data_IF_004935120833
#
_entry.id   IF_004935120833
#
_cell.length_a   1.000
_cell.length_b   1.000
_cell.length_c   1.000
_cell.angle_alpha   90.00
_cell.angle_beta   90.00
_cell.angle_gamma   90.00
#
_symmetry.space_group_name_H-M   'P 1'
#
loop_
_entity.id
_entity.type
_entity.pdbx_description
1 polymer ?
#
# COMPACT_ATOMS: atom_id res chain seq x y z
N UNK A 1 -19.35 32.21 16.53
CA UNK A 1 -18.40 31.08 17.19
C UNK A 1 -17.00 31.58 16.45
N UNK A 2 -16.82 31.61 15.04
CA UNK A 2 -15.62 31.38 14.07
C UNK A 2 -14.77 32.74 15.03
N UNK A 3 -15.07 33.97 15.00
CA UNK A 3 -14.30 35.13 15.41
C UNK A 3 -13.80 34.54 16.76
N UNK A 4 -14.34 34.06 17.98
CA UNK A 4 -13.54 33.32 19.13
C UNK A 4 -12.76 32.63 18.90
N UNK A 5 -13.01 31.04 18.00
CA UNK A 5 -11.98 30.51 17.45
C UNK A 5 -10.52 31.21 16.90
N UNK A 6 -10.92 32.42 15.58
CA UNK A 6 -9.83 33.16 15.26
C UNK A 6 -8.90 33.95 16.14
N UNK A 7 -9.89 35.02 17.36
CA UNK A 7 -8.87 34.99 18.34
C UNK A 7 -8.19 34.34 19.14
N UNK A 8 -8.63 32.90 19.60
CA UNK A 8 -7.81 31.91 20.95
C UNK A 8 -6.39 31.42 19.39
N UNK A 9 -6.60 31.35 18.35
CA UNK A 9 -5.44 31.12 17.60
C UNK A 9 -4.44 32.16 17.73
N UNK A 10 -4.98 33.62 17.52
CA UNK A 10 -4.12 34.56 17.34
C UNK A 10 -3.16 34.44 19.30
N UNK A 11 -4.41 34.51 20.31
CA UNK A 11 -3.81 34.45 21.50
C UNK A 11 -2.52 33.36 22.25
N UNK A 12 -3.01 31.80 21.76
CA UNK A 12 -2.70 30.88 21.94
C UNK A 12 -2.33 29.85 20.23
N UNK A 13 -0.99 30.20 20.16
CA UNK A 13 -1.10 29.87 18.81
C UNK A 13 -0.31 28.23 19.17
N UNK A 14 0.30 28.32 19.97
CA UNK A 14 1.14 26.55 20.18
C UNK A 14 -0.38 25.88 20.65
N UNK A 15 -1.16 26.22 21.29
CA UNK A 15 -2.06 25.55 21.90
C UNK A 15 -3.09 25.11 21.05
N UNK A 16 -3.47 26.12 19.98
CA UNK A 16 -4.75 26.12 18.98
C UNK A 16 -3.60 24.99 18.26
N UNK A 17 -2.43 25.11 17.59
CA UNK A 17 -1.62 24.71 16.69
C UNK A 17 -1.60 22.93 17.25
N UNK A 18 -1.44 22.48 18.73
CA UNK A 18 -0.99 21.52 19.00
C UNK A 18 -2.81 20.24 19.01
N UNK A 19 -4.11 21.20 19.54
CA UNK A 19 -5.13 20.99 19.66
C UNK A 19 -5.64 20.26 18.61
N UNK A 20 -5.63 21.46 17.60
CA UNK A 20 -5.74 21.54 15.66
C UNK A 20 -5.26 20.16 15.66
N UNK A 21 -3.74 19.78 15.53
CA UNK A 21 -3.24 18.43 14.63
C UNK A 21 -3.50 17.30 15.43
N UNK A 22 -3.75 17.60 16.75
CA UNK A 22 -3.99 16.36 17.33
C UNK A 22 -5.85 15.49 16.61
N UNK A 23 -6.89 16.79 16.98
CA UNK A 23 -7.96 16.44 16.73
C UNK A 23 -8.08 16.06 15.20
N UNK A 24 -7.11 16.79 14.01
CA UNK A 24 -6.93 16.13 12.70
C UNK A 24 -6.57 14.84 12.49
N UNK A 25 -5.49 14.67 13.18
CA UNK A 25 -5.14 13.24 13.37
C UNK A 25 -5.93 12.02 13.82
N UNK A 26 -6.58 12.19 14.76
CA UNK A 26 -7.73 11.30 15.63
C UNK A 26 -8.43 11.37 14.29
N UNK A 27 -8.73 12.28 13.73
CA UNK A 27 -10.26 12.48 13.12
C UNK A 27 -10.01 11.55 11.73
N UNK A 28 -9.27 11.85 10.91
CA UNK A 28 -8.70 11.35 10.19
C UNK A 28 -8.42 10.22 9.83
N UNK A 29 -8.07 8.85 10.99
CA UNK A 29 -7.59 7.89 11.52
C UNK A 29 -8.94 7.09 11.30
N UNK A 30 -10.13 7.66 12.46
CA UNK A 30 -11.37 7.65 12.14
C UNK A 30 -12.13 7.26 11.02
N UNK A 31 -11.72 8.25 10.20
CA UNK A 31 -12.51 8.00 8.85
C UNK A 31 -12.01 7.05 8.10
N UNK A 32 -10.68 6.71 7.84
CA UNK A 32 -10.03 5.86 7.58
C UNK A 32 -10.75 4.10 8.26
N UNK A 33 -10.70 4.23 9.12
CA UNK A 33 -10.89 3.11 9.86
C UNK A 33 -12.85 2.91 9.67
N UNK A 34 -13.58 3.93 9.36
CA UNK A 34 -14.92 3.93 9.76
C UNK A 34 -15.39 3.64 8.52
N UNK A 35 -15.04 4.48 7.20
CA UNK A 35 -15.57 4.57 5.36
C UNK A 35 -14.69 3.97 4.29
N UNK A 36 -13.24 4.10 5.02
CA UNK A 36 -12.08 3.11 4.15
C UNK A 36 -12.17 1.38 4.51
N UNK A 37 -11.62 1.24 5.51
CA UNK A 37 -11.59 -0.14 6.58
C UNK A 37 -12.81 -0.67 6.85
N UNK A 38 -13.91 0.11 6.85
CA UNK A 38 -14.95 -0.37 6.94
C UNK A 38 -15.25 -1.24 8.63
N UNK A 39 -14.43 -1.12 9.24
CA UNK A 39 -14.13 -2.17 10.62
C UNK A 39 -15.43 -1.61 11.71
N UNK A 40 -16.16 -3.23 12.13
CA UNK A 40 -16.94 -2.78 13.00
C UNK A 40 -16.16 -2.61 14.29
N UNK A 41 -15.15 -2.40 14.61
CA UNK A 41 -15.05 -2.10 15.58
C UNK A 41 -13.95 -0.68 15.40
N UNK A 42 -13.40 0.14 16.34
CA UNK A 42 -12.62 1.24 16.39
C UNK A 42 -11.34 0.58 17.23
N UNK A 43 -10.50 0.40 16.34
CA UNK A 43 -8.91 0.35 17.17
C UNK A 43 -8.64 2.00 18.00
N UNK A 44 -8.85 2.50 18.58
CA UNK A 44 -8.74 3.04 19.85
C UNK A 44 -7.17 3.48 20.38
N UNK A 45 -6.28 2.22 20.13
CA UNK A 45 -5.11 2.15 20.41
C UNK A 45 -4.36 2.96 18.99
N UNK A 46 -4.61 2.57 18.06
CA UNK A 46 -4.05 3.04 16.92
C UNK A 46 -4.22 4.80 16.62
N UNK A 47 -5.93 4.78 16.99
CA UNK A 47 -5.89 6.27 17.39
C UNK A 47 -5.30 7.08 18.07
N UNK A 48 -5.51 6.25 19.53
CA UNK A 48 -4.53 7.22 20.26
C UNK A 48 -2.83 7.63 20.33
N UNK A 49 -2.30 6.60 19.26
CA UNK A 49 -0.70 6.66 18.61
C UNK A 49 -1.04 7.87 17.42
N UNK A 50 -2.17 8.26 16.86
CA UNK A 50 -2.38 9.35 15.72
C UNK A 50 -2.37 10.26 16.35
N UNK A 51 -3.29 10.23 17.42
CA UNK A 51 -3.65 11.34 18.45
C UNK A 51 -2.30 12.10 19.13
N UNK A 52 -1.93 11.32 19.18
CA UNK A 52 -0.16 11.98 20.47
C UNK A 52 1.19 12.55 19.15
N UNK A 53 1.02 11.43 18.31
CA UNK A 53 2.18 12.37 17.00
C UNK A 53 1.41 13.39 16.54
N UNK A 54 -0.01 13.88 16.40
CA UNK A 54 -0.33 14.77 15.52
C UNK A 54 -0.29 16.06 16.95
N UNK A 55 -0.38 15.76 18.69
CA UNK A 55 -0.16 16.64 19.58
C UNK A 55 1.28 17.14 19.38
N UNK A 56 2.31 15.93 19.53
CA UNK A 56 4.21 16.22 19.58
C UNK A 56 4.27 16.14 18.89
N UNK A 57 4.39 15.65 17.49
CA UNK A 57 5.16 16.31 16.13
C UNK A 57 4.58 17.26 15.50
N UNK A 58 3.38 16.87 15.14
CA UNK A 58 2.96 18.23 14.15
C UNK A 58 2.52 19.27 14.99
N UNK A 59 2.10 19.20 15.89
CA UNK A 59 1.43 20.25 17.45
C UNK A 59 2.71 20.71 17.84
N UNK A 60 3.59 19.82 18.24
CA UNK A 60 4.82 20.56 18.91
C UNK A 60 5.95 21.40 18.48
N UNK A 61 6.63 20.03 17.83
CA UNK A 61 7.66 20.33 16.88
C UNK A 61 8.03 21.08 16.36
N UNK A 62 6.84 20.69 15.28
CA UNK A 62 6.53 21.44 13.54
C UNK A 62 6.27 23.18 14.11
N UNK A 63 5.39 23.42 14.67
CA UNK A 63 5.12 24.29 15.12
C UNK A 63 6.60 25.37 15.94
N UNK A 64 7.28 24.53 16.66
CA UNK A 64 8.76 25.33 17.37
C UNK A 64 9.45 25.78 15.86
N UNK A 65 9.33 24.75 14.43
CA UNK A 65 10.05 25.19 13.99
C UNK A 65 9.50 25.77 13.20
N UNK A 66 8.41 25.88 12.52
CA UNK A 66 7.43 27.14 11.42
C UNK A 66 7.61 28.57 12.26
N UNK A 67 7.61 28.78 13.43
CA UNK A 67 7.04 29.74 14.35
C UNK A 67 8.25 30.18 14.90
N UNK A 68 8.97 29.72 16.12
CA UNK A 68 9.87 30.51 16.50
C UNK A 68 11.18 30.18 15.84
N UNK A 69 11.30 29.08 15.30
CA UNK A 69 12.67 29.21 14.56
C UNK A 69 13.09 29.39 13.05
N UNK A 70 12.36 29.57 12.55
CA UNK A 70 11.97 30.11 11.22
C UNK A 70 11.69 31.73 11.16
N UNK A 71 10.90 32.16 12.01
CA UNK A 71 10.84 33.35 12.68
C UNK A 71 11.87 34.14 12.78
N UNK A 72 13.20 33.77 13.58
CA UNK A 72 14.77 33.74 14.05
C UNK A 72 15.40 33.58 12.79
N UNK A 73 15.35 32.72 11.76
CA UNK A 73 16.24 32.34 10.71
C UNK A 73 15.55 33.76 9.76
N UNK A 74 14.78 34.00 9.42
CA UNK A 74 13.78 34.79 8.25
C UNK A 74 12.89 35.56 9.45
N UNK A 75 13.32 37.08 9.76
CA UNK A 75 12.64 37.73 10.31
C UNK A 75 11.97 39.17 9.82
N UNK A 76 11.74 38.80 8.60
CA UNK A 76 10.96 39.08 7.55
C UNK A 76 9.81 38.36 6.71
N UNK A 77 9.88 37.29 7.48
CA UNK A 77 8.66 36.37 7.33
C UNK A 77 7.14 36.53 7.32
N UNK A 78 7.27 36.80 8.70
CA UNK A 78 5.94 37.38 9.54
C UNK A 78 5.23 38.42 8.27
N UNK A 79 5.68 39.54 7.81
CA UNK A 79 5.63 40.86 7.16
C UNK A 79 5.27 40.27 5.71
N UNK A 80 6.16 39.60 5.17
CA UNK A 80 6.06 39.08 3.62
C UNK A 80 4.77 38.36 4.01
N UNK A 81 4.20 37.84 4.88
CA UNK A 81 3.15 36.54 4.45
C UNK A 81 2.11 37.88 4.50
N UNK A 82 1.84 39.00 5.31
CA UNK A 82 0.90 39.80 5.42
C UNK A 82 1.23 40.84 4.12
N UNK A 83 1.76 40.51 3.47
CA UNK A 83 1.46 41.78 2.34
C UNK A 83 0.46 41.12 1.30
N UNK A 84 -0.13 42.31 0.26
CA UNK A 84 -1.10 41.74 -0.78
C UNK A 84 -0.29 40.83 -1.51
N UNK A 85 -0.64 40.11 -2.77
CA UNK A 85 -0.40 39.32 -3.76
C UNK A 85 0.83 40.07 -4.54
N UNK A 86 0.31 41.82 -5.00
CA UNK A 86 0.94 42.57 -6.03
C UNK A 86 2.15 43.06 -5.24
N UNK A 87 2.18 43.38 -3.87
CA UNK A 87 3.13 43.40 -3.31
C UNK A 87 4.52 42.39 -2.66
N UNK A 88 3.90 41.28 -3.20
CA UNK A 88 4.64 39.69 -3.25
C UNK A 88 5.63 39.83 -4.06
N UNK A 89 5.25 39.94 -5.23
CA UNK A 89 5.70 40.03 -6.50
C UNK A 89 6.52 40.78 -6.61
N UNK A 90 6.98 41.91 -6.34
CA UNK A 90 7.38 42.99 -6.10
C UNK A 90 8.87 42.99 -5.03
N UNK A 91 8.52 42.19 -4.20
CA UNK A 91 9.29 42.22 -3.25
C UNK A 91 10.13 40.87 -3.31
N UNK A 92 11.57 41.19 -3.88
CA UNK A 92 12.64 40.02 -3.90
C UNK A 92 13.08 39.33 -3.04
N UNK A 93 13.58 40.38 -2.17
CA UNK A 93 14.02 39.64 -0.82
C UNK A 93 13.04 38.81 0.06
N UNK A 94 11.53 39.43 0.35
CA UNK A 94 10.65 38.34 1.15
C UNK A 94 10.67 37.08 0.34
N UNK A 95 10.48 37.17 -0.75
CA UNK A 95 10.49 36.29 -2.10
C UNK A 95 11.22 34.70 -1.90
N UNK A 96 12.70 35.54 -2.01
CA UNK A 96 13.66 34.49 -1.40
C UNK A 96 13.97 33.85 -0.34
N UNK A 97 13.65 34.30 0.87
CA UNK A 97 13.47 34.38 2.38
C UNK A 97 12.05 33.39 2.44
N UNK A 98 10.76 33.58 1.69
CA UNK A 98 9.97 32.22 1.13
C UNK A 98 10.42 31.13 0.68
N UNK A 99 11.35 31.23 -0.56
CA UNK A 99 11.39 29.83 -0.98
C UNK A 99 13.19 29.34 -0.21
N UNK A 100 13.77 30.09 0.73
CA UNK A 100 14.71 29.49 1.38
C UNK A 100 13.77 28.33 2.94
N UNK A 101 12.83 29.16 3.72
CA UNK A 101 12.39 28.62 4.62
C UNK A 101 11.21 27.23 3.85
N UNK A 102 10.81 27.07 2.42
CA UNK A 102 10.43 25.81 1.70
C UNK A 102 11.65 24.93 1.31
N UNK A 103 12.80 25.55 1.30
CA UNK A 103 14.30 24.41 0.88
C UNK A 103 14.36 23.84 2.42
N UNK A 104 14.72 24.89 3.39
CA UNK A 104 14.67 23.94 5.32
C UNK A 104 14.11 22.79 5.43
N UNK A 105 12.50 23.40 4.87
CA UNK A 105 11.52 22.55 5.20
C UNK A 105 11.70 21.01 4.51
N UNK A 106 11.64 20.76 2.87
CA UNK A 106 11.65 19.91 2.06
C UNK A 106 13.25 19.11 2.02
N UNK A 107 13.83 19.89 2.66
CA UNK A 107 15.55 19.46 2.05
C UNK A 107 16.46 19.12 3.76
N UNK A 108 15.48 19.51 4.41
CA UNK A 108 16.16 19.37 6.15
C UNK A 108 15.49 18.77 6.92
N UNK A 109 14.25 19.43 6.89
CA UNK A 109 13.20 19.20 7.83
C UNK A 109 12.74 17.66 7.46
N UNK A 110 11.94 17.40 6.45
CA UNK A 110 11.09 16.49 6.12
C UNK A 110 12.41 15.31 5.66
N UNK A 111 13.90 15.74 5.28
CA UNK A 111 14.70 14.33 5.10
C UNK A 111 15.42 13.72 6.73
N UNK A 112 15.39 14.56 7.65
CA UNK A 112 16.52 14.81 8.75
C UNK A 112 15.70 14.37 9.96
N UNK A 113 14.64 14.90 10.31
CA UNK A 113 13.69 14.84 11.00
C UNK A 113 12.50 14.00 11.13
N UNK A 114 11.31 14.43 10.25
CA UNK A 114 10.06 13.76 9.90
C UNK A 114 9.94 12.74 9.54
N UNK A 115 10.54 12.05 8.22
CA UNK A 115 10.62 11.43 7.82
C UNK A 115 11.00 10.00 8.59
N UNK A 116 12.38 10.11 9.68
CA UNK A 116 13.04 9.36 10.48
C UNK A 116 11.94 9.15 11.69
N UNK A 117 11.10 10.33 12.09
CA UNK A 117 10.54 10.17 13.16
C UNK A 117 9.03 9.43 12.73
N UNK A 118 8.63 9.45 11.55
CA UNK A 118 7.54 8.96 11.04
C UNK A 118 7.63 7.55 11.13
N UNK A 119 8.55 6.99 10.05
CA UNK A 119 9.07 6.04 9.78
C UNK A 119 9.22 5.14 11.15
N UNK A 120 10.07 5.83 12.01
CA UNK A 120 10.14 4.92 13.45
C UNK A 120 8.77 4.71 14.75
N UNK A 121 8.14 5.46 14.04
CA UNK A 121 6.70 5.59 14.90
C UNK A 121 5.83 4.16 14.21
N UNK A 122 5.65 3.94 12.89
CA UNK A 122 5.33 3.33 11.80
C UNK A 122 5.38 1.91 12.66
N UNK A 123 6.68 1.74 12.46
CA UNK A 123 7.62 0.74 12.62
C UNK A 123 7.09 -0.14 14.21
N UNK A 124 6.87 0.67 15.12
CA UNK A 124 6.56 0.73 16.55
C UNK A 124 5.17 0.56 16.79
N UNK A 125 4.67 1.02 15.45
CA UNK A 125 2.91 0.62 16.11
C UNK A 125 2.69 -0.69 15.40
N UNK A 126 3.38 -0.87 14.72
CA UNK A 126 3.39 -2.61 13.77
C UNK A 126 3.92 -3.79 14.51
N UNK A 127 4.62 -2.90 15.76
CA UNK A 127 5.33 -4.07 16.85
C UNK A 127 6.74 -4.31 16.27
N UNK A 128 7.38 -3.55 15.11
CA UNK A 128 9.16 -3.50 15.19
C UNK A 128 9.62 -2.55 16.30
N UNK A 129 10.69 -2.56 15.73
CA UNK A 129 11.96 -1.62 16.41
C UNK A 129 12.03 -0.01 15.56
N UNK A 130 12.40 0.86 16.50
CA UNK A 130 12.90 1.94 15.65
C UNK A 130 14.26 1.70 14.60
N UNK A 131 14.47 0.81 14.96
CA UNK A 131 15.96 0.20 14.19
C UNK A 131 15.76 0.26 12.59
N UNK A 132 14.86 -0.94 12.72
CA UNK A 132 13.50 -1.22 11.42
C UNK A 132 13.15 -0.04 10.71
N UNK A 133 12.35 1.01 11.76
CA UNK A 133 11.81 1.82 10.40
C UNK A 133 12.83 2.91 10.27
N UNK A 134 14.15 2.61 10.56
CA UNK A 134 15.38 3.71 9.91
C UNK A 134 15.99 3.36 8.94
N UNK A 135 15.96 1.66 8.49
CA UNK A 135 16.45 1.32 7.47
C UNK A 135 15.91 1.12 6.82
N UNK A 136 13.97 0.78 6.55
CA UNK A 136 13.41 1.21 5.87
C UNK A 136 13.35 2.31 5.01
N UNK A 137 13.23 3.49 5.85
CA UNK A 137 13.36 4.88 5.59
C UNK A 137 14.78 5.05 4.66
N UNK A 138 16.24 4.20 4.92
CA UNK A 138 16.91 4.12 4.49
C UNK A 138 16.88 3.66 3.49
N UNK A 139 15.72 2.48 2.83
CA UNK A 139 15.91 1.94 1.61
C UNK A 139 14.89 2.69 0.41
N UNK A 140 13.97 3.36 1.28
CA UNK A 140 12.71 4.20 0.67
C UNK A 140 12.81 5.97 0.61
N UNK A 141 13.23 6.49 0.73
CA UNK A 141 13.87 7.50 1.07
C UNK A 141 13.40 8.53 -0.27
N UNK A 142 14.28 8.23 -1.29
CA UNK A 142 14.82 9.15 -2.53
C UNK A 142 13.04 8.48 -2.95
N UNK A 143 12.33 7.76 -3.15
CA UNK A 143 10.82 7.73 -3.73
C UNK A 143 10.01 8.16 -2.47
N UNK A 144 10.00 8.27 -1.44
CA UNK A 144 9.40 9.23 -0.54
C UNK A 144 9.14 10.79 -0.46
N UNK A 145 10.23 10.94 -0.69
CA UNK A 145 10.92 12.43 -0.54
C UNK A 145 10.31 13.01 -1.96
N UNK A 146 10.63 12.56 -3.41
CA UNK A 146 10.08 12.80 -4.52
C UNK A 146 8.59 13.03 -4.71
N UNK A 147 7.86 11.79 -3.78
CA UNK A 147 6.63 11.80 -4.30
C UNK A 147 5.96 12.85 -2.66
N UNK A 148 6.47 12.81 -1.47
CA UNK A 148 6.33 14.07 -0.69
C UNK A 148 6.52 15.82 -1.53
N UNK A 149 7.27 15.58 -2.26
CA UNK A 149 7.45 17.18 -2.76
C UNK A 149 5.86 17.56 -3.78
N UNK A 150 5.73 16.41 -4.60
CA UNK A 150 4.62 17.09 -5.64
C UNK A 150 3.25 17.72 -4.69
N UNK A 151 3.11 16.99 -3.35
CA UNK A 151 2.02 18.23 -2.70
C UNK A 151 2.30 19.00 -1.70
N UNK A 152 3.80 18.61 -1.05
CA UNK A 152 4.34 19.79 0.12
C UNK A 152 4.97 20.51 -0.23
N UNK A 153 5.64 20.99 -1.73
CA UNK A 153 6.25 22.09 -2.36
C UNK A 153 5.32 23.01 -2.25
N UNK A 154 4.21 22.91 -3.09
CA UNK A 154 3.07 23.77 -3.24
C UNK A 154 2.59 24.20 -2.35
N UNK A 155 2.54 22.89 -1.56
CA UNK A 155 1.30 23.72 0.13
C UNK A 155 2.21 24.88 0.92
N UNK A 156 3.23 24.19 0.83
CA UNK A 156 4.85 25.02 1.48
C UNK A 156 4.81 26.21 0.96
N UNK A 157 4.81 26.68 -0.03
CA UNK A 157 4.58 27.82 -0.44
C UNK A 157 3.94 28.51 -0.53
N UNK A 158 2.48 28.35 -0.80
CA UNK A 158 1.41 28.79 -0.02
C UNK A 158 1.10 28.57 0.94
N UNK A 159 2.06 28.33 2.25
CA UNK A 159 2.00 28.36 3.82
C UNK A 159 2.65 29.48 4.14
N UNK A 160 4.24 29.34 3.74
CA UNK A 160 5.16 30.88 3.85
C UNK A 160 4.72 31.61 3.10
N UNK A 161 3.94 31.69 2.43
CA UNK A 161 3.66 33.10 1.16
C UNK A 161 2.69 33.34 1.67
N UNK A 162 1.43 32.88 2.37
CA UNK A 162 0.10 33.76 2.82
C UNK A 162 -0.39 33.38 4.27
N UNK A 163 -0.14 32.19 5.10
CA UNK A 163 -0.41 32.20 6.10
C UNK A 163 0.06 32.99 7.27
N UNK A 164 -1.06 33.88 8.15
CA UNK A 164 -0.64 34.23 9.50
C UNK A 164 0.23 33.18 10.13
N UNK A 165 1.46 33.80 10.88
CA UNK A 165 2.12 32.85 12.37
C UNK A 165 1.21 31.98 13.00
N UNK A 166 0.34 32.56 13.40
CA UNK A 166 -0.63 31.59 13.90
C UNK A 166 -2.01 30.28 13.17
N UNK A 167 -1.93 30.43 11.84
CA UNK A 167 -2.74 29.45 11.03
C UNK A 167 -1.64 28.53 10.16
N UNK A 168 -0.12 28.56 10.10
CA UNK A 168 0.80 28.09 9.56
C UNK A 168 1.00 26.03 9.97
N UNK A 169 0.54 26.10 11.21
CA UNK A 169 0.40 24.45 11.63
C UNK A 169 -1.10 23.98 11.19
N UNK A 170 -2.31 24.35 11.56
CA UNK A 170 -3.80 24.60 11.07
C UNK A 170 -3.76 24.28 9.15
N UNK A 171 -2.87 25.67 8.99
CA UNK A 171 -2.79 24.73 6.83
C UNK A 171 -2.28 23.58 6.93
N UNK A 172 -1.23 22.86 7.58
CA UNK A 172 -0.24 21.80 6.85
C UNK A 172 -1.07 20.98 7.42
N UNK A 173 -2.25 20.48 8.73
CA UNK A 173 -2.94 19.99 9.18
C UNK A 173 -3.94 19.68 8.32
N UNK A 174 -4.48 21.04 8.01
CA UNK A 174 -5.61 20.68 6.54
C UNK A 174 -5.59 20.36 5.70
N UNK A 175 -4.01 20.51 5.08
CA UNK A 175 -3.74 20.02 3.46
C UNK A 175 -3.39 18.47 3.70
N UNK A 176 -3.24 17.57 5.08
CA UNK A 176 -2.76 17.02 5.32
C UNK A 176 -4.05 16.32 4.94
N UNK A 177 -5.33 16.46 5.87
CA UNK A 177 -6.57 16.00 5.68
C UNK A 177 -7.30 16.03 4.60
N UNK A 178 -6.81 17.36 3.69
CA UNK A 178 -7.73 17.03 2.42
C UNK A 178 -6.94 15.84 1.53
N UNK A 179 -5.37 15.90 1.64
CA UNK A 179 -5.36 14.78 0.64
C UNK A 179 -5.28 13.46 1.61
N UNK A 180 -5.59 13.51 2.84
CA UNK A 180 -6.48 11.96 3.26
C UNK A 180 -7.78 11.49 2.23
N UNK A 181 -8.86 12.46 2.09
CA UNK A 181 -9.70 12.44 1.67
C UNK A 181 -9.89 12.07 0.38
N UNK A 182 -8.75 13.04 -0.49
CA UNK A 182 -8.58 12.58 -1.66
C UNK A 182 -8.41 11.49 -2.21
N UNK A 183 -7.28 10.82 -1.11
CA UNK A 183 -6.90 9.10 -1.79
C UNK A 183 -7.62 8.27 -1.28
N UNK A 184 -8.71 9.04 0.08
CA UNK A 184 -9.46 7.39 0.04
C UNK A 184 -10.69 6.97 -0.86
N UNK A 185 -10.90 8.51 -1.34
CA UNK A 185 -11.87 8.64 -2.10
C UNK A 185 -11.61 8.20 -3.91
N UNK A 186 -10.06 8.80 -4.23
CA UNK A 186 -9.42 7.80 -5.35
C UNK A 186 -9.48 6.16 -5.11
N UNK A 187 -9.36 5.28 -3.94
CA UNK A 187 -8.86 4.25 -3.18
C UNK A 187 -10.83 3.56 -3.16
N UNK A 188 -11.39 4.37 -2.70
CA UNK A 188 -12.87 3.48 -2.73
C UNK A 188 -13.33 3.27 -3.78
N UNK A 189 -12.81 2.71 -4.64
CA UNK A 189 -13.22 2.51 -6.20
C UNK A 189 -13.28 0.71 -6.13
N UNK A 190 -12.65 0.23 -5.62
CA UNK A 190 -12.74 -1.33 -5.48
C UNK A 190 -11.97 -1.68 -4.02
N UNK A 191 -12.90 -3.04 -3.72
CA UNK A 191 -13.01 -3.54 -2.48
C UNK A 191 -11.16 -4.15 -2.13
N UNK A 192 -10.95 -3.13 -1.60
CA UNK A 192 -10.08 -3.04 -1.02
C UNK A 192 -9.09 -3.42 0.13
N UNK A 193 -8.87 -4.12 0.56
CA UNK A 193 -8.59 -4.40 2.34
C UNK A 193 -7.46 -3.72 2.32
N UNK A 194 -7.35 -2.58 2.90
CA UNK A 194 -5.78 -1.97 2.89
C UNK A 194 -5.53 -1.96 4.46
N UNK A 195 -4.33 -2.58 4.19
CA UNK A 195 -3.27 -2.65 5.33
C UNK A 195 -3.05 -1.51 6.35
N UNK A 196 -3.02 -1.82 7.26
CA UNK A 196 -2.39 -0.97 8.62
C UNK A 196 -1.59 0.05 8.14
N UNK A 197 -0.34 -0.45 7.39
CA UNK A 197 0.54 0.39 7.06
C UNK A 197 0.38 1.60 5.92
N UNK A 198 -0.59 0.58 4.95
CA UNK A 198 -0.94 1.93 3.85
C UNK A 198 -2.10 2.65 4.28
N UNK A 199 -2.51 2.48 5.70
CA UNK A 199 -3.30 3.54 6.17
C UNK A 199 -2.76 4.68 6.96
N UNK A 200 -1.44 4.27 7.53
CA UNK A 200 -0.44 5.40 7.84
C UNK A 200 0.20 6.20 7.06
N UNK A 201 0.01 6.07 5.97
CA UNK A 201 0.65 6.49 4.92
C UNK A 201 -0.14 7.71 4.31
N UNK A 202 -1.11 7.05 4.49
CA UNK A 202 -2.21 8.48 3.97
C UNK A 202 -2.35 9.73 5.03
N UNK A 203 -1.47 9.64 6.25
CA UNK A 203 -1.56 10.77 7.69
C UNK A 203 -0.25 10.99 7.44
N UNK A 204 0.89 10.89 6.69
CA UNK A 204 1.99 11.36 7.30
C UNK A 204 3.12 10.79 5.86
N UNK A 205 2.83 9.92 5.21
CA UNK A 205 3.68 9.74 4.36
C UNK A 205 3.53 10.02 3.26
N UNK A 206 3.97 10.75 2.39
CA UNK A 206 3.38 11.09 0.75
C UNK A 206 4.37 10.03 -0.22
N UNK A 207 5.14 9.14 0.20
CA UNK A 207 5.17 7.90 -0.20
C UNK A 207 4.60 7.29 -0.99
N UNK A 208 3.61 7.47 -2.09
CA UNK A 208 3.60 6.13 -3.37
C UNK A 208 4.98 5.50 -3.28
N UNK A 209 5.31 4.35 -2.35
CA UNK A 209 5.83 3.50 -2.99
C UNK A 209 4.69 3.26 -4.17
N UNK A 210 5.42 3.01 -5.61
CA UNK A 210 4.60 2.44 -6.26
C UNK A 210 4.05 0.80 -5.78
N UNK A 211 4.63 0.45 -4.82
CA UNK A 211 4.30 -0.66 -4.22
C UNK A 211 3.01 -0.85 -3.57
N UNK A 212 2.51 0.33 -2.72
CA UNK A 212 0.54 0.11 -2.75
C UNK A 212 0.28 0.51 -4.09
N UNK A 213 1.06 0.23 -5.49
CA UNK A 213 -0.25 0.04 -6.75
C UNK A 213 0.25 -1.68 -7.28
N UNK A 214 1.47 -1.85 -6.27
CA UNK A 214 1.63 -3.38 -6.83
C UNK A 214 0.82 -4.26 -5.81
N UNK A 215 0.76 -3.86 -4.48
CA UNK A 215 0.37 -4.83 -3.53
C UNK A 215 -1.56 -4.65 -4.25
N UNK A 216 -1.72 -4.27 -4.53
CA UNK A 216 -3.00 -4.59 -5.66
C UNK A 216 -2.65 -6.34 -6.06
N UNK A 217 -2.31 -7.36 -5.24
CA UNK A 217 -2.15 -8.58 -5.59
C UNK A 217 -1.45 -9.35 -6.55
N UNK A 218 -0.17 -8.01 -6.94
CA UNK A 218 1.04 -8.57 -7.90
C UNK A 218 2.37 -7.63 -7.00
N UNK A 219 3.06 -8.37 -6.35
CA UNK A 219 3.94 -8.14 -5.90
C UNK A 219 4.78 -9.09 -6.50
N UNK A 220 5.43 -8.28 -7.33
CA UNK A 220 6.47 -8.76 -8.67
C UNK A 220 7.88 -9.21 -7.47
N UNK A 221 7.70 -8.82 -6.44
CA UNK A 221 9.12 -9.35 -6.01
C UNK A 221 8.76 -10.06 -4.76
N UNK A 222 8.18 -12.16 -5.07
CA UNK A 222 8.18 -12.89 -4.21
C UNK A 222 9.85 -12.93 -3.51
N UNK A 223 10.12 -12.42 -2.90
CA UNK A 223 11.45 -12.86 -1.63
C UNK A 223 11.24 -14.54 -1.41
N UNK A 224 10.92 -15.42 -2.19
CA UNK A 224 10.73 -16.98 -1.92
C UNK A 224 12.09 -17.56 -2.40
N UNK A 225 13.05 -18.26 -1.60
CA UNK A 225 13.92 -18.36 -1.60
C UNK A 225 13.53 -20.12 -1.96
N UNK A 226 13.60 -20.61 -2.94
CA UNK A 226 13.44 -22.03 -3.09
C UNK A 226 14.25 -22.75 -2.98
N UNK A 227 13.79 -23.98 -1.66
CA UNK A 227 14.66 -25.24 -1.28
C UNK A 227 14.91 -26.02 -2.37
N UNK A 228 15.99 -26.46 -3.13
CA UNK A 228 15.74 -26.99 -4.42
C UNK A 228 16.27 -28.55 -3.70
N UNK A 229 16.13 -28.94 -2.46
CA UNK A 229 16.45 -29.87 -2.34
C UNK A 229 14.69 -30.46 -1.76
N UNK A 230 13.84 -29.95 -1.61
CA UNK A 230 12.67 -29.81 -1.54
C UNK A 230 11.76 -30.12 -2.85
N UNK A 231 10.31 -30.62 -2.80
CA UNK A 231 9.72 -30.36 -3.81
C UNK A 231 8.60 -29.59 -3.64
N UNK A 232 7.98 -28.91 -4.59
CA UNK A 232 7.16 -27.42 -4.90
C UNK A 232 6.03 -28.27 -5.52
N UNK A 233 4.56 -28.07 -4.90
CA UNK A 233 3.80 -27.76 -5.49
C UNK A 233 2.59 -26.71 -5.73
N UNK A 234 2.25 -26.54 -7.05
CA UNK A 234 1.09 -25.44 -7.23
C UNK A 234 -0.28 -26.67 -6.97
N UNK A 235 -0.75 -25.75 -5.87
CA UNK A 235 -2.19 -25.82 -5.69
C UNK A 235 -3.20 -25.14 -6.03
N UNK A 236 -4.40 -25.35 -7.00
CA UNK A 236 -5.09 -24.40 -6.91
C UNK A 236 -6.30 -24.75 -6.66
N UNK A 237 -7.46 -24.23 -6.11
CA UNK A 237 -8.86 -24.47 -6.15
C UNK A 237 -9.71 -23.66 -6.23
N UNK A 238 -11.02 -23.92 -7.20
CA UNK A 238 -12.03 -22.91 -7.64
C UNK A 238 -13.48 -23.72 -7.27
N UNK A 239 -14.45 -22.29 -6.74
CA UNK A 239 -15.80 -23.17 -6.64
C UNK A 239 -16.78 -22.01 -5.63
N UNK A 240 -17.52 -22.48 -4.97
CA UNK A 240 -18.35 -22.07 -3.75
C UNK A 240 -17.00 -22.10 -2.58
N UNK A 241 -16.98 -21.54 -2.21
CA UNK A 241 -16.52 -20.76 -0.92
C UNK A 241 -17.03 -21.25 0.13
N UNK A 242 -16.28 -21.22 1.34
CA UNK A 242 -16.93 -22.02 2.93
C UNK A 242 -15.80 -21.90 3.94
N UNK A 243 -16.22 -21.51 5.09
CA UNK A 243 -15.75 -20.63 6.14
C UNK A 243 -14.39 -21.86 6.45
N UNK A 244 -13.29 -21.42 6.43
CA UNK A 244 -12.44 -22.49 6.70
C UNK A 244 -11.40 -23.40 5.67
N UNK A 245 -11.83 -23.46 4.58
CA UNK A 245 -11.40 -24.20 3.65
C UNK A 245 -10.04 -23.74 3.46
N UNK A 246 -9.17 -22.44 3.75
CA UNK A 246 -8.15 -22.21 3.72
C UNK A 246 -7.45 -22.51 5.24
N UNK A 247 -7.71 -22.75 6.46
CA UNK A 247 -7.43 -23.48 7.18
C UNK A 247 -7.29 -25.13 7.07
N UNK A 248 -8.18 -25.56 6.32
CA UNK A 248 -7.91 -27.05 6.09
C UNK A 248 -6.78 -27.29 5.06
N UNK A 249 -6.64 -26.82 4.00
CA UNK A 249 -5.76 -26.50 3.26
C UNK A 249 -4.54 -26.48 3.89
N UNK A 250 -4.19 -25.54 5.07
CA UNK A 250 -2.93 -25.32 5.68
C UNK A 250 -2.51 -26.20 6.19
N UNK A 251 -3.91 -26.48 7.39
CA UNK A 251 -3.58 -28.30 7.80
C UNK A 251 -3.06 -29.16 7.07
N UNK A 252 -3.69 -29.64 6.04
CA UNK A 252 -3.32 -30.45 5.17
C UNK A 252 -1.57 -30.75 4.96
N UNK A 253 -1.09 -29.30 4.54
CA UNK A 253 0.15 -28.77 4.21
C UNK A 253 1.25 -29.19 5.57
N UNK A 254 0.53 -28.53 7.23
CA UNK A 254 1.22 -28.89 7.91
C UNK A 254 1.63 -30.13 8.53
N UNK A 255 0.09 -30.81 7.98
CA UNK A 255 0.28 -32.62 8.50
C UNK A 255 1.54 -33.29 7.95
N UNK A 256 1.58 -32.95 6.54
CA UNK A 256 3.22 -33.21 5.55
C UNK A 256 3.94 -32.61 6.04
N UNK A 257 3.92 -31.79 7.07
CA UNK A 257 5.72 -31.47 7.14
C UNK A 257 6.17 -30.22 5.96
N UNK A 258 4.93 -29.62 5.28
CA UNK A 258 5.23 -28.88 4.10
C UNK A 258 4.91 -27.55 4.71
N UNK A 259 5.39 -26.67 3.98
CA UNK A 259 5.12 -24.73 4.18
C UNK A 259 4.18 -24.55 2.98
N UNK A 260 3.82 -23.36 2.85
CA UNK A 260 2.92 -22.35 2.28
C UNK A 260 3.95 -21.25 1.44
N UNK A 261 4.60 -21.42 0.33
CA UNK A 261 5.20 -19.81 0.53
C UNK A 261 4.82 -18.74 -0.24
N UNK A 262 3.22 -18.94 -1.23
CA UNK A 262 2.96 -18.00 -1.79
C UNK A 262 1.01 -18.32 -1.95
N UNK A 263 0.50 -17.28 -1.87
CA UNK A 263 -1.15 -17.26 -1.67
C UNK A 263 -1.63 -16.27 -2.84
N UNK A 264 -2.23 -16.71 -3.69
CA UNK A 264 -3.42 -15.54 -4.51
C UNK A 264 -4.62 -16.28 -4.12
N UNK A 265 -5.49 -15.28 -3.67
CA UNK A 265 -7.12 -15.55 -3.31
C UNK A 265 -8.05 -14.93 -3.72
N UNK A 266 -8.93 -14.56 -4.59
CA UNK A 266 -9.47 -14.10 -5.11
C UNK A 266 -11.59 -14.53 -5.17
N UNK A 267 -12.37 -13.86 -5.07
CA UNK A 267 -13.69 -14.17 -5.54
C UNK A 267 -13.91 -13.40 -6.71
N UNK A 268 -14.25 -14.38 -8.06
CA UNK A 268 -14.88 -14.11 -8.86
C UNK A 268 -16.18 -14.52 -9.38
N UNK A 269 -17.25 -13.32 -9.10
CA UNK A 269 -18.29 -13.58 -9.46
C UNK A 269 -19.41 -14.03 -8.10
N UNK A 270 -19.51 -15.40 -8.13
CA UNK A 270 -19.90 -16.24 -7.05
C UNK A 270 -18.70 -17.31 -6.61
N UNK A 271 -17.61 -17.60 -6.97
CA UNK A 271 -16.97 -18.44 -6.94
C UNK A 271 -15.83 -17.90 -6.38
N UNK A 272 -14.97 -18.86 -5.35
CA UNK A 272 -13.87 -18.54 -4.75
C UNK A 272 -12.85 -19.27 -5.45
N UNK A 273 -11.41 -18.87 -5.88
CA UNK A 273 -10.11 -18.96 -6.71
C UNK A 273 -9.21 -19.20 -5.95
N UNK A 274 -8.29 -19.84 -5.56
CA UNK A 274 -7.21 -19.50 -4.92
C UNK A 274 -6.22 -20.37 -5.70
N UNK A 275 -4.68 -19.92 -5.40
CA UNK A 275 -3.55 -20.65 -6.18
C UNK A 275 -2.50 -20.26 -4.65
N UNK A 276 -1.67 -21.42 -4.79
CA UNK A 276 -0.71 -21.64 -3.55
C UNK A 276 -0.03 -22.19 -4.03
N UNK A 277 1.51 -21.83 -3.82
CA UNK A 277 2.73 -22.24 -3.67
C UNK A 277 2.99 -22.94 -2.58
N UNK A 278 3.57 -24.41 -2.50
CA UNK A 278 3.46 -24.79 -1.47
C UNK A 278 4.88 -26.21 -1.47
N UNK A 279 5.66 -25.82 -0.59
CA UNK A 279 6.92 -26.80 -0.41
C UNK A 279 6.64 -27.90 0.49
N UNK A 280 7.42 -29.55 0.27
CA UNK A 280 7.02 -30.41 1.07
C UNK A 280 8.15 -31.11 0.87
N UNK A 281 8.60 -31.97 1.51
CA UNK A 281 9.79 -33.36 1.71
C UNK A 281 9.31 -34.14 0.68
N UNK A 282 10.50 -34.52 -0.44
CA UNK A 282 9.77 -35.30 -1.24
C UNK A 282 9.10 -36.96 -0.91
N UNK A 283 9.27 -37.16 0.46
CA UNK A 283 8.95 -38.45 0.84
C UNK A 283 6.98 -37.86 1.18
N UNK A 284 6.94 -37.46 1.63
CA UNK A 284 5.98 -36.62 1.78
C UNK A 284 4.69 -36.05 0.45
N UNK A 285 5.33 -36.12 -0.63
CA UNK A 285 4.24 -35.47 -1.43
C UNK A 285 3.40 -36.21 -1.73
N UNK A 286 3.35 -37.48 -2.23
CA UNK A 286 2.10 -38.76 -2.55
C UNK A 286 1.21 -39.02 -1.97
N UNK A 287 1.65 -38.21 -0.26
CA UNK A 287 -0.09 -38.45 0.51
C UNK A 287 0.01 -36.58 0.42
N UNK A 288 0.63 -35.71 0.82
CA UNK A 288 0.02 -34.52 0.67
C UNK A 288 -1.12 -34.57 -0.58
N UNK A 289 -0.45 -34.40 -1.73
CA UNK A 289 -1.34 -34.61 -2.96
C UNK A 289 -2.97 -35.06 -3.11
N UNK A 290 -2.36 -36.52 -2.55
CA UNK A 290 -4.17 -37.49 -2.15
C UNK A 290 -5.10 -36.70 -1.08
N UNK A 291 -4.80 -36.15 0.02
CA UNK A 291 -5.21 -35.77 1.04
C UNK A 291 -5.46 -34.03 0.71
N UNK A 292 -4.92 -33.48 -0.22
CA UNK A 292 -5.40 -31.87 -0.81
C UNK A 292 -6.64 -32.25 -1.83
N UNK A 293 -6.44 -33.73 -3.35
CA UNK A 293 -7.35 -34.03 -3.32
C UNK A 293 -8.67 -34.26 -3.07
N UNK A 294 -8.48 -34.52 -1.88
CA UNK A 294 -9.81 -35.18 -0.82
C UNK A 294 -10.02 -33.56 -0.42
N UNK A 295 -10.24 -33.04 -0.48
CA UNK A 295 -10.63 -31.30 -0.13
C UNK A 295 -11.55 -30.93 -1.43
N UNK A 296 -11.48 -31.80 -2.48
CA UNK A 296 -12.42 -31.40 -3.00
C UNK A 296 -13.81 -31.55 -2.95
N UNK A 297 -14.58 -30.93 -2.24
CA UNK A 297 -15.75 -31.46 -1.71
C UNK A 297 -17.11 -30.23 -1.85
N UNK A 298 -18.38 -30.71 -1.95
CA UNK A 298 -19.43 -29.48 -2.59
C UNK A 298 -18.55 -29.55 -3.52
N UNK A 299 -19.13 -27.98 -4.11
CA UNK A 299 -18.96 -27.31 -5.43
C UNK A 299 -17.30 -26.45 -5.50
N UNK A 300 -16.41 -27.20 -4.81
CA UNK A 300 -14.78 -27.33 -4.41
C UNK A 300 -14.28 -27.64 -5.52
N UNK A 301 -13.61 -27.27 -6.25
CA UNK A 301 -12.79 -27.94 -7.68
C UNK A 301 -11.38 -28.03 -7.21
N UNK A 302 -10.44 -28.84 -6.28
CA UNK A 302 -8.81 -28.74 -6.32
C UNK A 302 -8.39 -29.55 -7.48
N UNK A 303 -6.83 -28.79 -7.46
CA UNK A 303 -6.12 -29.71 -8.60
C UNK A 303 -4.72 -29.06 -7.42
N UNK A 304 -3.98 -30.13 -7.74
CA UNK A 304 -2.12 -30.07 -7.42
C UNK A 304 -1.81 -30.72 -8.50
N UNK A 305 -0.60 -29.72 -8.63
CA UNK A 305 0.56 -30.27 -9.76
C UNK A 305 1.97 -29.82 -9.25
N UNK A 306 2.55 -30.96 -9.53
CA UNK A 306 4.13 -30.72 -9.23
C UNK A 306 4.56 -29.68 -10.26
N UNK A 307 5.08 -28.40 -9.50
CA UNK A 307 6.02 -27.27 -9.71
C UNK A 307 7.57 -27.55 -9.54
N UNK A 308 8.46 -26.98 -10.45
CA UNK A 308 10.00 -26.78 -9.96
C UNK A 308 10.05 -25.23 -10.09
N UNK A 309 10.71 -24.51 -9.27
CA UNK A 309 11.63 -23.62 -9.43
C UNK A 309 12.07 -23.00 -10.89
N UNK A 310 12.44 -22.25 -11.16
CA UNK A 310 13.15 -22.13 -13.03
C UNK A 310 14.62 -22.60 -12.57
N UNK A 311 15.09 -23.58 -12.54
CA UNK A 311 16.28 -23.85 -12.30
C UNK A 311 17.31 -23.86 -13.61
N UNK A 312 17.32 -23.55 -14.71
CA UNK A 312 17.72 -23.40 -15.64
C UNK A 312 16.98 -22.43 -16.70
N UNK A 313 18.34 -22.29 -17.36
CA UNK A 313 17.78 -21.02 -18.67
C UNK A 313 17.16 -21.61 -19.60
N UNK A 314 17.05 -22.76 -19.88
CA UNK A 314 16.33 -23.57 -20.72
C UNK A 314 14.59 -24.15 -20.47
N UNK A 315 14.62 -23.74 -18.80
CA UNK A 315 12.86 -23.84 -18.49
C UNK A 315 11.93 -22.74 -19.40
N UNK A 316 12.25 -21.71 -19.56
CA UNK A 316 11.40 -20.76 -20.31
C UNK A 316 12.57 -20.16 -21.58
N UNK A 317 12.01 -20.25 -22.90
CA UNK A 317 12.76 -19.97 -23.82
C UNK A 317 13.02 -18.07 -23.48
N UNK A 318 11.93 -17.93 -23.22
CA UNK A 318 12.06 -16.04 -22.68
C UNK A 318 13.15 -15.20 -22.03
N UNK A 319 13.01 -16.75 -20.49
CA UNK A 319 14.19 -16.08 -19.64
C UNK A 319 16.11 -15.72 -19.26
N UNK A 320 16.32 -16.26 -20.44
CA UNK A 320 17.48 -16.56 -20.98
C UNK A 320 18.73 -14.75 -20.68
N UNK A 321 17.69 -13.44 -20.99
CA UNK A 321 18.00 -12.59 -21.03
C UNK A 321 17.86 -11.79 -19.88
N UNK A 322 16.98 -12.39 -19.13
CA UNK A 322 15.88 -11.63 -18.10
C UNK A 322 14.71 -10.86 -18.12
N UNK A 323 14.23 -9.77 -17.49
CA UNK A 323 13.49 -9.16 -17.60
C UNK A 323 13.97 -8.06 -17.52
N UNK A 324 14.22 -7.15 -19.00
CA UNK A 324 14.50 -6.24 -19.53
C UNK A 324 13.72 -4.58 -19.09
N UNK A 325 12.17 -5.10 -19.12
CA UNK A 325 11.03 -3.70 -19.41
C UNK A 325 9.96 -4.08 -17.59
N UNK A 326 9.27 -3.67 -17.19
CA UNK A 326 8.52 -3.86 -16.60
C UNK A 326 7.75 -2.40 -16.67
N UNK A 327 6.13 -2.66 -16.67
CA UNK A 327 5.27 -1.54 -16.54
C UNK A 327 3.96 -2.17 -16.12
N UNK A 328 3.59 -0.81 -15.27
CA UNK A 328 1.96 -0.70 -14.70
C UNK A 328 1.10 -0.42 -15.98
N UNK A 329 0.04 -1.31 -16.23
CA UNK A 329 -0.79 -1.01 -17.15
C UNK A 329 -1.96 -0.86 -16.29
N UNK A 330 -2.79 0.26 -17.02
CA UNK A 330 -4.00 1.16 -16.32
C UNK A 330 -4.81 1.32 -17.64
N UNK A 331 -6.02 0.90 -17.65
CA UNK A 331 -6.93 1.16 -19.08
C UNK A 331 -8.25 1.45 -18.32
N UNK A 332 -9.09 2.68 -18.29
CA UNK A 332 -10.39 3.26 -18.30
C UNK A 332 -11.22 3.43 -19.14
N UNK A 333 -12.52 3.62 -19.82
CA UNK A 333 -13.06 4.10 -20.76
C UNK A 333 -14.46 3.10 -20.91
N UNK A 334 -15.20 4.00 -21.51
CA UNK A 334 -16.40 3.09 -22.55
C UNK A 334 -15.96 1.46 -22.73
N UNK A 335 -17.21 0.81 -22.16
CA UNK A 335 -17.31 -0.55 -22.17
C UNK A 335 -17.66 -1.10 -23.69
N UNK A 336 -17.26 -2.01 -24.17
CA UNK A 336 -17.80 -2.56 -25.17
C UNK A 336 -17.04 -4.17 -25.63
N UNK A 337 -17.97 -4.95 -26.62
CA UNK A 337 -17.60 -6.08 -26.55
C UNK A 337 -15.95 -6.06 -27.35
N UNK A 338 -15.26 -6.91 -27.35
CA UNK A 338 -13.96 -7.73 -27.68
C UNK A 338 -12.58 -5.95 -27.11
N UNK A 339 -13.07 -5.29 -26.06
CA UNK A 339 -12.16 -4.35 -25.36
C UNK A 339 -11.15 -5.10 -25.19
N UNK A 340 -11.18 -5.87 -24.11
CA UNK A 340 -10.39 -6.76 -23.54
C UNK A 340 -9.12 -7.54 -24.77
N UNK A 341 -9.72 -7.76 -25.54
CA UNK A 341 -9.14 -8.78 -26.85
C UNK A 341 -8.38 -7.66 -27.70
N UNK A 342 -8.86 -6.57 -27.78
CA UNK A 342 -8.20 -4.94 -28.79
C UNK A 342 -6.85 -4.52 -27.83
N UNK A 343 -7.24 -4.44 -26.22
CA UNK A 343 -5.87 -4.04 -25.78
C UNK A 343 -5.12 -5.41 -25.37
N UNK A 344 -5.30 -6.50 -25.30
CA UNK A 344 -4.17 -7.24 -25.17
C UNK A 344 -3.69 -7.97 -26.85
N UNK A 345 -4.25 -7.80 -27.87
CA UNK A 345 -3.91 -7.29 -29.23
C UNK A 345 -2.70 -6.62 -29.01
N UNK A 346 -2.93 -5.10 -28.82
CA UNK A 346 -2.01 -4.29 -28.59
C UNK A 346 -0.65 -4.99 -27.68
N UNK A 347 -0.89 -5.27 -26.58
CA UNK A 347 -0.14 -5.85 -25.65
C UNK A 347 0.87 -6.56 -26.80
N UNK A 348 0.39 -7.71 -27.23
CA UNK A 348 1.13 -8.30 -27.78
C UNK A 348 2.07 -7.99 -28.89
N UNK A 349 1.01 -7.24 -30.28
CA UNK A 349 1.83 -6.53 -31.11
C UNK A 349 3.21 -5.71 -30.46
N UNK A 350 3.15 -5.45 -29.52
CA UNK A 350 4.34 -3.97 -28.35
C UNK A 350 5.07 -5.42 -27.97
N UNK A 351 4.83 -6.74 -27.85
CA UNK A 351 5.70 -7.68 -27.49
C UNK A 351 5.59 -7.82 -26.03
N UNK A 352 4.86 -7.11 -25.29
CA UNK A 352 4.76 -6.96 -23.84
C UNK A 352 3.91 -8.03 -23.11
N UNK A 353 4.22 -9.03 -22.58
CA UNK A 353 3.72 -9.88 -21.87
C UNK A 353 3.37 -9.67 -20.57
N UNK A 354 1.66 -10.47 -20.49
CA UNK A 354 0.71 -9.78 -19.01
C UNK A 354 1.00 -10.89 -17.88
N UNK A 355 1.87 -10.37 -16.95
CA UNK A 355 2.01 -11.20 -15.66
C UNK A 355 1.04 -10.88 -14.63
N UNK A 356 0.04 -10.23 -14.89
CA UNK A 356 -1.22 -10.29 -14.03
C UNK A 356 -1.93 -9.09 -14.14
N UNK A 357 -2.98 -9.36 -14.59
CA UNK A 357 -4.46 -8.13 -14.92
C UNK A 357 -5.35 -8.46 -14.04
N UNK A 358 -6.11 -7.12 -13.67
CA UNK A 358 -8.06 -7.51 -13.11
C UNK A 358 -8.25 -6.37 -14.60
N UNK A 359 -9.59 -7.24 -14.82
CA UNK A 359 -10.29 -6.75 -15.23
C UNK A 359 -11.66 -6.57 -15.01
N UNK A 360 -12.26 -5.01 -15.08
CA UNK A 360 -14.11 -4.80 -14.29
C UNK A 360 -14.57 -4.18 -14.98
N UNK A 361 -15.69 -4.07 -14.64
CA UNK A 361 -16.80 -3.59 -15.35
C UNK A 361 -17.88 -3.06 -14.20
N UNK A 362 -17.84 -1.00 -14.51
CA UNK A 362 -18.02 -0.48 -13.06
C UNK A 362 -19.82 0.19 -13.90
N UNK A 363 -20.77 0.24 -13.47
CA UNK A 363 -21.86 1.31 -13.89
C UNK A 363 -21.47 2.45 -13.41
N UNK A 364 -21.34 3.40 -14.14
CA UNK A 364 -20.93 4.67 -14.00
C UNK A 364 -21.86 5.73 -14.12
N UNK A 365 -22.55 6.81 -13.67
CA UNK A 365 -23.54 7.79 -13.94
C UNK A 365 -22.56 9.22 -14.06
N UNK A 366 -23.12 9.76 -14.99
CA UNK A 366 -22.12 11.01 -14.91
C UNK A 366 -22.69 12.48 -14.75
N UNK A 367 -24.18 11.95 -14.83
CA UNK A 367 -24.75 13.25 -13.88
C UNK A 367 -26.26 12.37 -13.46
N UNK A 368 -27.19 12.80 -12.29
CA UNK A 368 -28.38 12.85 -11.84
C UNK A 368 -29.17 12.34 -12.68
N UNK A 369 -29.21 13.02 -14.22
CA UNK A 369 -30.26 12.64 -15.22
C UNK A 369 -30.02 12.18 -16.44
N UNK A 370 -28.11 11.58 -16.32
CA UNK A 370 -27.83 11.04 -17.66
C UNK A 370 -28.12 9.67 -17.01
N UNK A 371 -28.20 8.89 -18.42
CA UNK A 371 -28.53 7.12 -18.49
C UNK A 371 -27.20 6.44 -18.01
N UNK A 372 -26.94 5.62 -17.06
CA UNK A 372 -25.83 4.50 -16.27
C UNK A 372 -25.57 4.36 -17.48
N UNK A 373 -23.77 4.28 -17.67
CA UNK A 373 -23.03 3.82 -19.03
C UNK A 373 -21.88 2.93 -17.79
N UNK A 374 -21.80 1.79 -19.19
CA UNK A 374 -20.49 0.26 -18.49
C UNK A 374 -19.07 1.52 -18.98
N UNK A 375 -18.19 1.51 -17.63
CA UNK A 375 -16.93 1.52 -17.60
C UNK A 375 -15.97 0.38 -17.89
N UNK A 376 -15.47 0.07 -18.88
CA UNK A 376 -14.14 -0.77 -18.96
C UNK A 376 -13.03 -0.39 -17.86
N UNK A 377 -12.58 -1.09 -16.97
CA UNK A 377 -11.43 -0.89 -16.19
C UNK A 377 -10.80 -2.15 -16.29
N UNK A 378 -8.93 -2.00 -16.70
CA UNK A 378 -8.42 -2.98 -16.41
C UNK A 378 -7.21 -2.22 -15.66
N UNK A 379 -6.44 -3.02 -14.78
CA UNK A 379 -5.24 -2.32 -14.23
C UNK A 379 -4.24 -4.11 -14.17
N UNK A 380 -3.11 -3.95 -14.36
CA UNK A 380 -2.41 -5.31 -14.48
C UNK A 380 -0.93 -4.60 -14.81
N UNK A 381 0.17 -5.72 -14.50
CA UNK A 381 1.73 -5.86 -14.44
C UNK A 381 2.25 -6.38 -16.18
N UNK A 382 2.76 -5.57 -16.81
CA UNK A 382 3.11 -6.51 -18.05
C UNK A 382 4.65 -5.96 -17.83
N UNK A 383 5.54 -7.06 -18.70
CA UNK A 383 6.78 -7.03 -18.55
C UNK A 383 7.38 -7.15 -20.19
N UNK A 384 8.74 -7.11 -20.54
CA UNK A 384 9.57 -7.44 -21.75
C UNK A 384 11.05 -8.47 -21.37
N UNK A 385 11.55 -9.04 -22.45
CA UNK A 385 12.64 -9.70 -22.06
C UNK A 385 13.44 -9.20 -23.16
N UNK A 386 12.96 -8.32 -23.63
CA UNK A 386 14.10 -7.49 -24.80
C UNK A 386 13.93 -5.76 -24.43
N UNK A 387 14.88 -5.49 -25.16
CA UNK A 387 14.77 -3.97 -25.48
C UNK A 387 13.52 -3.43 -25.90
N UNK A 388 12.73 -2.75 -24.99
CA UNK A 388 11.48 -2.29 -25.88
C UNK A 388 11.65 -0.74 -26.35
N UNK A 389 10.75 -0.51 -27.60
CA UNK A 389 10.93 1.02 -27.98
C UNK A 389 9.99 1.69 -27.11
N UNK A 390 10.43 2.39 -26.40
CA UNK A 390 9.42 2.98 -25.59
C UNK A 390 8.49 4.04 -26.66
N UNK A 391 9.21 4.18 -27.46
CA UNK A 391 8.84 5.30 -28.67
C UNK A 391 7.46 4.79 -28.96
N UNK A 392 7.35 3.65 -29.54
CA UNK A 392 6.72 2.88 -30.13
C UNK A 392 5.29 2.58 -29.18
N UNK A 393 5.92 2.06 -28.28
CA UNK A 393 4.44 1.68 -27.04
C UNK A 393 3.47 2.94 -26.75
N UNK A 394 4.39 4.31 -26.78
CA UNK A 394 3.98 5.13 -26.28
C UNK A 394 2.97 5.81 -27.47
N UNK A 395 3.53 5.55 -28.91
CA UNK A 395 2.36 5.90 -30.21
C UNK A 395 1.64 4.85 -30.48
N UNK A 396 1.84 3.77 -29.95
CA UNK A 396 0.56 2.69 -30.39
C UNK A 396 -0.30 2.31 -29.35
N UNK A 397 -0.19 3.20 -27.69
CA UNK A 397 -1.28 3.51 -26.39
C UNK A 397 -2.07 4.43 -27.15
N UNK A 398 -1.11 5.64 -27.52
CA UNK A 398 -2.32 6.71 -28.00
C UNK A 398 -3.12 6.49 -29.44
N UNK A 399 -2.72 6.27 -29.84
CA UNK A 399 -3.59 5.37 -31.22
C UNK A 399 -4.56 4.86 -30.37
N UNK A 400 -4.43 4.06 -29.68
CA UNK A 400 -5.16 3.48 -28.91
C UNK A 400 -6.38 4.15 -28.20
N UNK A 401 -5.76 4.90 -27.50
CA UNK A 401 -6.72 5.73 -26.68
C UNK A 401 -8.00 6.38 -27.89
N UNK A 402 -7.32 6.88 -28.70
CA UNK A 402 -7.99 7.87 -29.71
C UNK A 402 -9.02 6.98 -30.47
N UNK A 403 -9.01 5.52 -31.01
CA UNK A 403 -9.45 4.86 -31.18
C UNK A 403 -10.56 4.09 -30.78
N UNK A 404 -10.39 4.51 -29.44
CA UNK A 404 -11.59 3.01 -28.77
C UNK A 404 -12.01 4.44 -27.55
N UNK A 405 -11.99 5.90 -27.72
CA UNK A 405 -12.12 6.79 -26.35
C UNK A 405 -12.02 6.32 -25.06
N UNK A 406 -10.51 5.78 -24.82
CA UNK A 406 -10.27 5.07 -23.90
C UNK A 406 -9.10 6.40 -23.26
N UNK A 407 -8.50 5.54 -22.20
CA UNK A 407 -7.61 6.18 -21.50
C UNK A 407 -6.89 5.00 -20.61
N UNK A 408 -5.69 4.35 -21.84
CA UNK A 408 -4.83 3.28 -21.33
C UNK A 408 -3.60 4.47 -20.86
N UNK A 409 -2.93 3.61 -20.26
CA UNK A 409 -1.24 4.25 -19.64
C UNK A 409 -0.39 2.84 -18.84
N UNK A 410 0.63 3.34 -19.43
CA UNK A 410 1.61 3.01 -19.24
C UNK A 410 2.83 2.83 -18.07
N UNK A 411 2.94 3.07 -17.26
CA UNK A 411 3.63 3.65 -15.90
C UNK A 411 4.90 2.86 -15.76
N UNK A 412 6.55 2.99 -16.36
CA UNK A 412 7.36 1.94 -16.85
C UNK A 412 7.92 2.23 -15.11
N UNK A 413 7.91 0.52 -14.44
CA UNK A 413 8.43 0.70 -13.00
C UNK A 413 10.05 -0.46 -13.01
N UNK A 414 10.34 -0.22 -11.79
CA UNK A 414 11.69 -1.20 -11.29
C UNK A 414 11.39 -2.67 -12.30
N UNK A 415 12.69 -3.17 -13.31
CA UNK A 415 12.63 -4.53 -13.71
C UNK A 415 12.35 -5.53 -12.46
N UNK A 416 11.25 -6.35 -12.77
CA UNK A 416 11.54 -7.57 -11.85
C UNK A 416 12.12 -9.29 -12.23
N UNK A 417 13.20 -8.71 -11.29
CA UNK A 417 14.73 -9.45 -10.62
C UNK A 417 13.94 -10.84 -10.55
N UNK A 418 13.32 -11.46 -10.64
CA UNK A 418 12.49 -12.20 -9.78
C UNK A 418 12.71 -13.74 -10.64
N UNK A 419 12.41 -13.18 -11.82
CA UNK A 419 12.54 -13.59 -13.25
C UNK A 419 14.05 -13.31 -14.32
N UNK A 420 14.65 -12.73 -13.33
CA UNK A 420 15.93 -12.46 -14.22
C UNK A 420 17.01 -13.89 -13.41
N UNK A 421 17.71 -14.58 -14.58
CA UNK A 421 18.23 -15.45 -14.76
C UNK A 421 19.53 -15.72 -13.44
N UNK A 422 19.08 -16.40 -12.17
CA UNK A 422 19.98 -16.42 -11.13
C UNK A 422 20.72 -15.49 -9.92
N UNK A 423 20.09 -14.96 -8.92
CA UNK A 423 21.30 -15.07 -7.78
C UNK A 423 20.66 -16.29 -6.70
N UNK A 424 21.04 -17.29 -7.43
CA UNK A 424 20.47 -18.26 -6.18
C UNK A 424 21.68 -18.50 -5.14
N UNK A 425 21.09 -17.39 -4.09
CA UNK A 425 21.80 -17.54 -2.52
C UNK A 425 21.59 -19.11 -2.02
N UNK A 426 22.59 -19.78 -1.91
CA UNK A 426 22.61 -20.89 -1.11
C UNK A 426 22.01 -20.24 0.24
N UNK A 427 21.51 -19.65 0.73
CA UNK A 427 20.83 -19.67 2.40
C UNK A 427 19.85 -21.08 2.65
N UNK A 428 20.27 -21.86 3.45
CA UNK A 428 19.43 -22.42 3.91
C UNK A 428 19.14 -21.61 5.17
N UNK A 429 17.67 -21.83 4.83
CA UNK A 429 17.06 -21.01 6.33
C UNK A 429 16.85 -21.83 7.25
N UNK A 430 18.09 -21.37 8.37
CA UNK A 430 17.56 -22.05 10.00
C UNK A 430 16.05 -21.67 10.21
N UNK A 431 14.66 -23.08 10.36
CA UNK A 431 14.09 -23.28 10.95
C UNK A 431 14.52 -22.78 12.67
N UNK A 432 13.87 -21.77 12.88
CA UNK A 432 14.07 -21.38 14.42
C UNK A 432 13.04 -22.32 15.22
N UNK A 433 13.77 -23.42 15.69
CA UNK A 433 12.98 -24.35 16.72
C UNK A 433 12.61 -23.51 17.63
N UNK A 434 10.78 -23.22 17.32
CA UNK A 434 9.65 -22.07 17.93
C UNK A 434 10.19 -22.77 19.81
N UNK A 435 10.69 -21.76 20.30
CA UNK A 435 10.57 -21.78 21.68
C UNK A 435 9.77 -21.67 22.97
N UNK A 436 8.65 -21.23 21.78
CA UNK A 436 6.92 -20.46 22.74
C UNK A 436 6.13 -21.95 22.70
N UNK A 437 6.27 -22.91 21.50
CA UNK A 437 5.37 -24.06 21.55
C UNK A 437 5.62 -24.86 23.14
N UNK A 438 6.54 -25.28 23.85
CA UNK A 438 7.16 -25.69 24.40
C UNK A 438 6.90 -25.55 25.50
N UNK A 439 6.44 -24.26 26.25
CA UNK A 439 5.73 -23.88 27.49
C UNK A 439 3.87 -23.66 27.54
N UNK A 440 3.20 -23.82 26.74
CA UNK A 440 1.98 -23.70 26.68
C UNK A 440 1.18 -25.28 26.87
N UNK A 441 2.13 -26.44 26.53
CA UNK A 441 1.60 -27.50 26.72
C UNK A 441 1.60 -28.52 27.69
N UNK A 442 2.42 -27.60 28.77
CA UNK A 442 2.37 -28.22 30.39
C UNK A 442 1.81 -27.47 31.42
N UNK A 443 0.85 -26.82 30.69
CA UNK A 443 -0.45 -25.95 31.31
C UNK A 443 -1.74 -26.49 31.29
N UNK A 444 -2.23 -27.30 30.31
CA UNK A 444 -3.48 -27.37 30.19
C UNK A 444 -3.87 -29.05 30.82
N UNK A 445 -3.20 -29.92 31.19
CA UNK A 445 -3.41 -31.36 31.85
C UNK A 445 -3.78 -30.83 33.77
N UNK A 446 -3.71 -29.93 33.88
CA UNK A 446 -4.29 -29.90 35.12
C UNK A 446 -5.80 -28.73 35.94
N UNK A 447 -6.59 -29.03 35.43
CA UNK A 447 -7.97 -28.09 34.93
C UNK A 447 -8.90 -29.35 35.36
N UNK A 448 -9.11 -29.96 36.53
CA UNK A 448 -10.58 -30.97 36.93
C UNK A 448 -11.48 -30.12 36.41
N UNK A 449 -12.50 -31.22 35.66
CA UNK A 449 -14.01 -30.58 34.83
C UNK A 449 -14.75 -30.76 36.49
N UNK A 450 -15.72 -29.32 36.40
CA UNK A 450 -16.52 -29.58 36.90
C UNK A 450 -18.13 -30.53 36.82
N UNK A 451 -18.33 -31.27 37.59
CA UNK A 451 -19.60 -32.09 37.47
C UNK A 451 -20.57 -31.59 37.24
N UNK A 452 -22.11 -32.08 36.95
CA UNK A 452 -23.54 -31.25 36.24
C UNK A 452 -24.21 -31.10 37.52
N UNK A 453 -24.69 -30.28 37.94
CA UNK A 453 -25.71 -29.73 39.23
C UNK A 453 -26.69 -30.87 38.73
N UNK A 454 -27.22 -31.08 39.59
CA UNK A 454 -28.43 -31.43 39.75
C UNK A 454 -29.61 -30.15 40.39
N UNK A 455 -30.89 -30.84 39.24
CA UNK A 455 -32.19 -30.04 39.57
C UNK A 455 -32.84 -30.50 40.89
N UNK A 456 -33.16 -29.48 41.55
CA UNK A 456 -34.07 -29.44 42.94
C UNK A 456 -35.64 -29.94 42.15
N UNK A 457 -36.05 -31.07 43.06
CA UNK A 457 -37.37 -31.23 42.97
C UNK A 457 -37.94 -30.60 44.23
N UNK A 458 -38.92 -29.72 44.22
CA UNK A 458 -39.90 -29.83 45.12
C UNK A 458 -41.44 -29.28 44.28
#
# INVERSE_FOLDING_TARGET
MLVRIGRFAKEHPFKFGCAFSCAKTSFSDYLVQTYLEKRERIDWRRNATFASFGLVYLGGVQYALYVPIFGRLFPGAASYAAKPLRAKLADGAGSRSMLMQVVLDQFVHHPLMYFPAFYSLKEVVSGGSVSQGLAKYGNNYQEDLLALWKLWVPSTIVNFAFMPMHLRIPWVATTSLFWTCILSYMRGGDDVVTMPEEAMDMLGSQGRSLQGIYDLGVSATPEYCYDTTKEHLLFTASGRDRIGFIQEVSNTVLQHGGAVHDVKAYKVGRDFVTIMLVESEPASVSGMVSDMQQLSQGDINVNVQRTQPWMSSSDSPRCRDGVNFTGHLRAVGPDRRGMLLDLTNLLSRLELDIMSFSSNQKLQRAGPDEPPSVVFQMSGVVRAFHDVDRKAIADGLAAFNRENNCRVTLQETETDLSYSAFQSTHQSRPLRPGAAAARSMKRSLTGALPAPAAAPAR
#
